data_IF_644586722925
#
_entry.id   IF_644586722925
#
_cell.length_a   1.000
_cell.length_b   1.000
_cell.length_c   1.000
_cell.angle_alpha   90.00
_cell.angle_beta   90.00
_cell.angle_gamma   90.00
#
_symmetry.space_group_name_H-M   'P 1'
#
loop_
_entity.id
_entity.type
_entity.pdbx_description
1 polymer ?
#
# COMPACT_ATOMS: atom_id res chain seq x y z
N UNK A 1 17.68 8.05 5.91
CA UNK A 1 18.78 7.49 7.13
C UNK A 1 19.29 8.42 8.00
N UNK A 2 19.51 8.81 9.01
CA UNK A 2 20.86 9.34 9.67
C UNK A 2 22.26 8.85 9.90
N UNK A 3 23.26 9.25 10.50
CA UNK A 3 24.48 8.66 9.81
C UNK A 3 24.99 7.69 11.14
N UNK A 4 24.23 8.32 12.38
CA UNK A 4 24.06 7.51 13.24
C UNK A 4 23.65 6.12 12.92
N UNK A 5 22.17 5.85 12.41
CA UNK A 5 21.94 4.48 12.51
C UNK A 5 22.24 3.81 11.31
N UNK A 6 23.26 4.56 10.35
CA UNK A 6 23.83 3.75 9.32
C UNK A 6 25.21 2.87 9.99
N UNK A 7 26.09 3.88 11.05
CA UNK A 7 26.80 3.44 11.94
C UNK A 7 26.30 2.29 12.95
N UNK A 8 25.39 2.55 13.44
CA UNK A 8 24.57 1.37 13.88
C UNK A 8 24.13 0.26 13.35
N UNK A 9 23.96 0.42 12.32
CA UNK A 9 23.58 -0.80 11.23
C UNK A 9 25.06 -2.01 11.11
N UNK A 10 25.74 -0.87 10.75
CA UNK A 10 27.45 -1.45 10.20
C UNK A 10 27.82 -2.28 11.95
N UNK A 11 27.61 -1.67 12.97
CA UNK A 11 27.91 -2.51 13.85
C UNK A 11 27.24 -3.92 14.67
N UNK A 12 26.25 -4.09 13.27
CA UNK A 12 25.48 -5.93 13.98
C UNK A 12 26.31 -6.95 12.93
N UNK A 13 26.25 -7.91 13.69
CA UNK A 13 26.53 -9.62 13.01
C UNK A 13 25.73 -10.41 13.01
N UNK A 14 24.80 -10.46 13.21
CA UNK A 14 24.05 -11.20 12.26
C UNK A 14 22.67 -10.83 11.76
N UNK A 15 23.15 -11.38 10.18
CA UNK A 15 22.12 -11.11 9.20
C UNK A 15 20.89 -10.81 9.29
N UNK A 16 20.10 -11.92 9.98
CA UNK A 16 18.51 -11.43 10.46
C UNK A 16 18.08 -10.28 11.59
N UNK A 17 18.91 -10.00 12.11
CA UNK A 17 19.35 -8.76 12.98
C UNK A 17 19.79 -7.59 12.09
N UNK A 18 20.47 -7.44 11.30
CA UNK A 18 20.45 -6.15 10.00
C UNK A 18 19.00 -6.23 9.42
N UNK A 19 18.24 -7.19 8.74
CA UNK A 19 17.23 -6.71 8.22
C UNK A 19 16.31 -6.63 9.01
N UNK A 20 16.10 -7.26 9.99
CA UNK A 20 14.86 -6.41 10.92
C UNK A 20 14.91 -4.93 11.00
N UNK A 21 16.43 -5.16 11.47
CA UNK A 21 17.04 -3.38 11.61
C UNK A 21 16.30 -2.37 10.61
N UNK A 22 16.73 -2.89 9.45
CA UNK A 22 16.50 -2.00 8.51
C UNK A 22 15.51 -1.94 8.02
N UNK A 23 14.44 -2.92 7.91
CA UNK A 23 12.42 -2.45 8.05
C UNK A 23 12.19 -1.56 9.01
N UNK A 24 13.34 -1.15 10.02
CA UNK A 24 12.64 -0.17 11.06
C UNK A 24 13.84 1.21 11.45
N UNK A 25 14.42 1.33 10.08
CA UNK A 25 14.81 2.37 10.02
C UNK A 25 14.57 3.74 10.20
N UNK A 26 13.35 4.23 10.59
CA UNK A 26 12.56 5.16 10.63
C UNK A 26 12.78 5.74 12.31
N UNK A 27 13.28 4.53 13.26
CA UNK A 27 13.85 4.42 14.45
C UNK A 27 14.57 6.00 14.34
N UNK A 28 15.62 5.58 13.50
CA UNK A 28 17.23 6.58 13.36
C UNK A 28 16.97 7.90 12.95
N UNK A 29 15.55 8.20 12.41
CA UNK A 29 14.98 9.46 11.96
C UNK A 29 14.63 10.52 13.32
N UNK A 30 14.78 10.02 14.40
CA UNK A 30 14.41 10.99 15.57
C UNK A 30 15.10 10.96 16.59
N UNK A 31 15.32 12.54 16.90
CA UNK A 31 16.29 13.00 18.09
C UNK A 31 15.55 12.47 19.43
N UNK A 32 16.72 11.59 20.23
CA UNK A 32 16.17 11.19 21.42
C UNK A 32 16.89 11.58 22.60
N UNK A 33 17.66 13.09 22.48
CA UNK A 33 18.54 13.38 23.56
C UNK A 33 17.42 13.91 24.57
N UNK A 34 16.62 14.64 24.33
CA UNK A 34 15.04 15.10 24.68
C UNK A 34 14.06 13.91 24.94
N UNK A 35 14.14 13.03 24.59
CA UNK A 35 12.92 12.12 24.57
C UNK A 35 12.43 11.71 25.90
N UNK A 36 11.27 12.06 26.34
CA UNK A 36 10.11 11.44 27.19
C UNK A 36 9.36 10.31 26.79
N UNK A 37 8.83 9.76 28.20
CA UNK A 37 7.93 8.48 27.63
C UNK A 37 6.95 8.82 26.75
N UNK A 38 6.31 10.14 26.51
CA UNK A 38 5.28 9.78 26.08
C UNK A 38 5.67 10.21 24.48
N UNK A 39 6.55 11.15 24.23
CA UNK A 39 7.64 10.88 22.90
C UNK A 39 7.69 9.63 22.62
N UNK A 40 8.65 8.85 23.04
CA UNK A 40 8.50 7.44 22.99
C UNK A 40 7.01 6.54 22.60
N UNK A 41 6.53 6.16 23.23
CA UNK A 41 5.31 6.01 23.16
C UNK A 41 4.74 6.39 21.33
N UNK A 42 4.37 7.80 21.05
CA UNK A 42 4.32 8.30 20.17
C UNK A 42 5.26 7.83 18.57
N UNK A 43 6.36 7.99 18.90
CA UNK A 43 7.53 7.28 17.93
C UNK A 43 7.24 5.40 17.57
N UNK A 44 6.78 5.10 18.96
CA UNK A 44 6.49 3.58 18.50
C UNK A 44 5.49 3.60 17.98
N UNK A 45 4.15 3.96 18.24
CA UNK A 45 3.06 4.10 17.53
C UNK A 45 3.20 4.93 16.01
N UNK A 46 3.96 6.16 15.87
CA UNK A 46 4.02 6.39 14.28
C UNK A 46 4.92 5.76 12.90
N UNK A 47 5.18 4.49 13.44
CA UNK A 47 5.43 3.13 13.14
C UNK A 47 4.55 2.53 12.68
N UNK A 48 3.32 2.28 13.11
CA UNK A 48 2.16 1.33 12.80
C UNK A 48 2.05 -0.28 12.82
N UNK A 49 2.45 -0.02 14.50
CA UNK A 49 2.57 -1.44 14.55
C UNK A 49 1.50 -2.41 14.34
N UNK A 50 1.54 -3.24 13.72
CA UNK A 50 0.46 -4.11 12.88
C UNK A 50 -0.17 -5.15 14.26
N UNK A 51 0.93 -5.39 15.04
CA UNK A 51 0.86 -6.91 15.46
C UNK A 51 1.35 -6.13 17.43
N UNK A 52 1.00 -6.94 18.52
CA UNK A 52 1.62 -7.20 20.02
C UNK A 52 3.06 -7.45 19.39
N UNK A 53 3.57 -8.65 18.49
CA UNK A 53 4.55 -8.89 18.23
C UNK A 53 6.00 -7.78 17.26
N UNK A 54 4.84 -7.38 17.05
CA UNK A 54 5.09 -5.85 16.20
C UNK A 54 6.05 -4.79 17.28
N UNK A 55 4.79 -4.43 18.03
CA UNK A 55 5.67 -3.86 19.12
C UNK A 55 6.76 -4.09 19.91
N UNK A 56 6.88 -5.52 20.25
CA UNK A 56 8.31 -6.19 21.02
C UNK A 56 9.03 -6.02 19.91
N UNK A 57 9.34 -6.58 18.40
CA UNK A 57 10.12 -6.12 17.75
C UNK A 57 10.74 -4.41 17.95
N UNK A 58 9.91 -3.81 17.58
CA UNK A 58 10.43 -2.26 17.49
C UNK A 58 10.78 -1.79 18.78
N UNK A 59 10.53 -2.01 19.92
CA UNK A 59 11.40 -1.77 21.04
C UNK A 59 12.45 -2.82 21.31
N UNK A 60 12.85 -3.70 20.94
CA UNK A 60 13.90 -4.49 21.01
C UNK A 60 14.93 -3.60 20.27
N UNK A 61 14.26 -3.20 18.65
CA UNK A 61 15.33 -2.59 17.47
C UNK A 61 15.57 -1.23 18.39
N UNK A 62 14.95 -0.49 19.38
CA UNK A 62 15.09 0.79 20.04
C UNK A 62 16.16 0.44 21.10
N UNK A 63 16.44 -0.43 21.95
CA UNK A 63 16.72 -0.97 22.74
C UNK A 63 18.38 -0.97 22.51
N UNK A 64 18.53 -1.69 21.19
CA UNK A 64 19.85 -1.92 21.16
C UNK A 64 20.17 -0.42 20.27
N UNK A 65 19.50 0.20 19.62
CA UNK A 65 19.67 1.62 18.62
C UNK A 65 20.23 2.55 20.40
N UNK A 66 19.20 2.74 21.11
CA UNK A 66 19.46 3.18 22.43
C UNK A 66 21.37 3.32 23.50
N UNK A 67 21.21 1.65 23.41
CA UNK A 67 22.64 0.87 23.69
C UNK A 67 23.88 1.49 22.56
N UNK A 68 23.81 1.66 21.37
CA UNK A 68 24.81 1.68 20.84
C UNK A 68 25.34 3.66 20.57
N UNK A 69 23.63 4.40 21.11
CA UNK A 69 24.09 5.47 21.40
C UNK A 69 24.67 5.80 22.64
N UNK A 70 24.70 4.96 23.52
CA UNK A 70 25.07 5.19 25.26
C UNK A 70 24.47 6.02 26.21
N UNK A 71 23.13 5.68 25.33
CA UNK A 71 21.38 6.64 26.13
C UNK A 71 20.95 5.60 27.30
N UNK A 72 21.92 5.61 28.43
CA UNK A 72 21.28 4.56 29.37
C UNK A 72 19.64 5.46 29.56
N UNK A 73 19.63 6.72 30.22
CA UNK A 73 17.72 6.81 30.28
C UNK A 73 16.61 6.29 28.90
N UNK A 74 16.87 6.37 27.78
CA UNK A 74 16.53 6.17 26.45
C UNK A 74 16.38 4.25 26.66
N UNK A 75 17.05 3.72 26.91
CA UNK A 75 17.24 2.11 27.12
C UNK A 75 16.13 1.87 28.46
N UNK A 76 16.13 2.24 29.39
CA UNK A 76 15.55 2.43 30.75
C UNK A 76 14.08 2.51 30.17
N UNK A 77 13.76 3.83 29.68
CA UNK A 77 12.32 4.44 29.10
C UNK A 77 11.92 2.98 28.12
N UNK A 78 12.44 2.42 27.48
CA UNK A 78 12.29 1.49 26.42
C UNK A 78 11.79 0.33 27.31
N UNK A 79 12.53 -0.03 28.12
CA UNK A 79 12.00 -1.05 29.19
C UNK A 79 10.89 -1.20 29.89
N UNK A 80 11.12 -0.10 30.58
CA UNK A 80 9.49 0.25 30.92
C UNK A 80 8.07 0.51 30.51
N UNK A 81 8.52 0.42 28.86
CA UNK A 81 7.04 0.77 28.17
C UNK A 81 6.02 -0.73 28.13
N UNK A 82 4.90 -0.16 28.70
CA UNK A 82 3.73 -0.95 29.01
C UNK A 82 3.23 -1.54 27.18
N UNK A 83 3.82 -2.42 27.21
CA UNK A 83 3.29 -2.86 25.36
C UNK A 83 2.45 -3.45 24.74
N UNK A 84 1.17 -3.55 26.33
CA UNK A 84 0.26 -4.06 26.28
C UNK A 84 -0.97 -2.86 26.19
N UNK A 85 -1.13 -2.06 26.74
CA UNK A 85 -1.33 -0.59 26.82
C UNK A 85 -1.05 0.29 25.02
N UNK A 86 0.64 0.04 24.73
CA UNK A 86 0.49 0.65 23.14
C UNK A 86 -0.15 -0.65 22.21
N UNK A 87 -0.24 -1.40 22.63
CA UNK A 87 -1.23 -2.49 21.70
C UNK A 87 -2.52 -1.81 22.08
N UNK A 88 -3.23 -1.74 22.83
CA UNK A 88 -4.63 -1.10 22.66
C UNK A 88 -4.76 0.12 22.36
N UNK A 89 -3.79 1.17 22.14
CA UNK A 89 -3.84 2.16 21.18
C UNK A 89 -3.59 2.10 19.89
N UNK A 90 -2.64 1.17 18.92
CA UNK A 90 -2.29 0.52 17.82
C UNK A 90 -3.49 -0.48 17.34
N UNK A 91 -3.94 -1.16 17.89
CA UNK A 91 -5.25 -1.96 17.47
C UNK A 91 -6.19 -1.46 16.28
N UNK A 92 -6.54 -0.19 16.98
CA UNK A 92 -7.88 0.28 16.28
C UNK A 92 -6.93 0.68 14.53
N UNK A 93 -6.03 1.67 14.49
CA UNK A 93 -5.16 1.62 13.29
C UNK A 93 -4.76 0.07 12.77
N UNK A 94 -4.01 -0.65 13.30
CA UNK A 94 -3.99 -2.07 13.13
C UNK A 94 -5.02 -2.84 12.44
N UNK A 95 -6.23 -2.53 12.59
CA UNK A 95 -7.04 -3.23 12.11
C UNK A 95 -8.23 -2.72 11.33
N UNK A 96 -7.95 -1.79 10.58
CA UNK A 96 -7.76 -1.00 9.45
C UNK A 96 -7.57 -1.70 8.18
N UNK A 97 -8.18 -2.19 7.22
CA UNK A 97 -7.50 -3.04 6.05
C UNK A 97 -8.17 -2.67 4.58
N UNK A 98 -8.69 -1.45 4.67
CA UNK A 98 -9.61 -1.52 3.62
C UNK A 98 -9.79 0.31 3.53
N UNK A 99 -10.18 0.72 2.46
CA UNK A 99 -10.49 2.17 2.56
C UNK A 99 -11.94 2.21 1.63
N UNK A 100 -13.09 2.67 2.41
CA UNK A 100 -14.01 3.57 1.64
C UNK A 100 -14.02 4.11 0.20
N UNK A 101 -14.75 4.45 -0.39
CA UNK A 101 -14.77 4.91 -1.81
C UNK A 101 -14.62 6.55 -1.27
N UNK A 102 -15.43 7.25 -0.67
CA UNK A 102 -14.79 8.54 -0.12
C UNK A 102 -13.61 8.80 0.40
N UNK A 103 -12.82 7.95 1.00
CA UNK A 103 -11.64 8.12 1.49
C UNK A 103 -10.96 8.00 0.41
N UNK A 104 -11.01 6.76 -0.48
CA UNK A 104 -10.17 6.92 -1.87
C UNK A 104 -10.55 8.23 -2.84
N UNK A 105 -11.55 8.80 -2.98
CA UNK A 105 -11.27 9.92 -3.49
C UNK A 105 -10.91 11.07 -2.78
N UNK A 106 -10.90 11.09 -1.35
CA UNK A 106 -9.95 12.03 -0.91
C UNK A 106 -8.75 11.86 -1.33
N UNK A 107 -8.21 10.76 -0.70
CA UNK A 107 -6.68 10.41 -0.91
C UNK A 107 -5.98 10.49 -2.76
N UNK A 108 -6.87 10.43 -3.45
CA UNK A 108 -6.95 10.32 -4.86
C UNK A 108 -6.64 11.81 -5.47
N UNK A 109 -7.54 12.48 -5.05
CA UNK A 109 -7.35 14.25 -5.24
C UNK A 109 -6.64 14.76 -4.09
N UNK A 110 -5.97 14.23 -2.80
CA UNK A 110 -4.83 14.94 -2.40
C UNK A 110 -3.58 14.60 -3.38
N UNK A 111 -3.29 13.38 -3.40
CA UNK A 111 -2.48 13.21 -4.25
C UNK A 111 -2.09 13.68 -5.71
N UNK A 112 -3.31 14.31 -6.46
CA UNK A 112 -3.17 15.38 -7.52
C UNK A 112 -2.82 16.44 -7.46
N UNK A 113 -2.99 17.08 -5.83
CA UNK A 113 -2.89 18.69 -5.81
C UNK A 113 -1.29 19.17 -5.94
N UNK A 114 -0.50 18.37 -5.97
CA UNK A 114 1.01 18.30 -6.49
C UNK A 114 1.26 18.23 -8.38
N UNK A 115 1.72 18.97 -9.09
CA UNK A 115 2.13 18.79 -10.20
C UNK A 115 3.60 18.34 -10.45
N UNK A 116 3.38 17.13 -10.00
CA UNK A 116 5.09 16.66 -10.28
C UNK A 116 4.69 14.98 -10.42
N UNK A 117 5.74 14.83 -11.46
CA UNK A 117 5.41 13.47 -11.90
C UNK A 117 5.50 12.05 -11.00
N UNK A 118 6.01 12.56 -9.85
CA UNK A 118 5.70 11.40 -9.01
C UNK A 118 4.23 11.14 -8.12
N UNK A 119 3.81 12.71 -8.19
CA UNK A 119 1.81 12.56 -7.82
C UNK A 119 1.39 11.86 -8.85
N UNK A 120 1.48 12.39 -9.91
CA UNK A 120 1.01 11.80 -11.17
C UNK A 120 1.10 10.32 -11.27
N UNK A 121 1.88 9.92 -11.06
CA UNK A 121 2.52 8.12 -11.23
C UNK A 121 1.57 7.87 -9.68
N UNK A 122 1.61 8.10 -8.60
CA UNK A 122 1.10 7.63 -7.57
C UNK A 122 -0.49 7.39 -7.32
N UNK A 123 -0.79 8.57 -8.21
CA UNK A 123 -2.21 8.80 -8.56
C UNK A 123 -2.63 7.96 -9.44
N UNK A 124 -2.18 7.70 -10.55
CA UNK A 124 -2.79 6.67 -11.37
C UNK A 124 -2.25 5.27 -11.25
N UNK A 125 -1.04 4.97 -10.12
CA UNK A 125 -0.68 3.69 -9.78
C UNK A 125 -2.02 3.37 -8.26
N UNK A 126 -2.59 4.22 -7.81
CA UNK A 126 -3.24 4.04 -6.24
C UNK A 126 -4.99 3.67 -7.30
N UNK A 127 -5.55 4.92 -8.19
CA UNK A 127 -6.32 4.52 -9.36
C UNK A 127 -6.53 2.82 -9.84
N UNK A 128 -5.71 2.55 -10.29
CA UNK A 128 -4.60 1.49 -11.36
C UNK A 128 -5.74 0.31 -10.23
N UNK A 129 -4.85 0.11 -9.04
CA UNK A 129 -5.11 -1.03 -8.24
C UNK A 129 -6.86 -0.80 -7.57
N UNK A 130 -7.43 0.26 -7.79
CA UNK A 130 -8.42 -0.18 -6.89
C UNK A 130 -9.63 -0.33 -8.03
N UNK A 131 -9.34 -0.01 -9.68
CA UNK A 131 -10.23 -0.07 -10.66
C UNK A 131 -9.91 -1.43 -10.49
N UNK A 132 -9.24 -2.46 -10.38
CA UNK A 132 -9.44 -3.77 -10.08
C UNK A 132 -7.65 -4.26 -11.45
N UNK A 133 -7.07 -3.50 -11.50
CA UNK A 133 -5.50 -4.05 -12.09
C UNK A 133 -4.76 -4.54 -10.98
N UNK A 134 -4.71 -5.93 -10.73
CA UNK A 134 -3.96 -6.37 -9.40
C UNK A 134 -3.62 -7.94 -9.74
N UNK A 135 -3.07 -8.44 -9.51
CA UNK A 135 -2.15 -10.05 -9.07
C UNK A 135 -1.45 -9.51 -8.19
N UNK A 136 -1.05 -11.06 -7.33
CA UNK A 136 -0.63 -11.40 -6.51
C UNK A 136 1.19 -10.53 -6.15
N UNK A 137 1.63 -10.79 -7.41
CA UNK A 137 2.82 -10.91 -8.15
C UNK A 137 3.49 -9.62 -8.90
N UNK A 138 2.06 -9.08 -8.76
CA UNK A 138 1.98 -6.95 -9.55
C UNK A 138 2.23 -7.43 -11.12
N UNK A 139 2.42 -8.74 -11.36
CA UNK A 139 3.12 -8.37 -13.05
C UNK A 139 1.92 -8.35 -14.07
N UNK A 140 0.86 -8.12 -14.04
CA UNK A 140 -0.17 -7.25 -14.56
C UNK A 140 0.13 -5.80 -14.85
N UNK A 141 0.60 -5.47 -13.86
CA UNK A 141 1.19 -3.51 -13.48
C UNK A 141 2.41 -3.63 -14.26
N UNK A 142 3.50 -4.40 -14.09
CA UNK A 142 4.69 -4.76 -14.89
C UNK A 142 4.68 -4.55 -16.47
N UNK A 143 3.60 -5.84 -16.78
CA UNK A 143 3.53 -5.65 -18.21
C UNK A 143 2.52 -5.04 -18.72
N UNK A 144 1.58 -4.03 -18.01
CA UNK A 144 0.82 -2.80 -18.61
C UNK A 144 1.21 -1.66 -19.97
N UNK A 145 0.73 -2.04 -21.06
CA UNK A 145 1.38 -0.95 -22.00
C UNK A 145 0.24 -0.10 -22.46
N UNK A 146 0.74 1.17 -22.99
CA UNK A 146 -0.12 1.55 -23.83
C UNK A 146 -1.08 1.42 -24.87
N UNK A 147 -0.34 0.40 -25.70
CA UNK A 147 -0.90 -0.64 -26.89
C UNK A 147 -1.69 -1.07 -26.33
N UNK A 148 -1.84 -1.58 -25.09
CA UNK A 148 -3.06 -2.98 -24.71
C UNK A 148 -4.20 -2.26 -24.34
N UNK A 149 -4.34 -1.15 -24.23
CA UNK A 149 -5.63 0.03 -23.70
C UNK A 149 -6.48 0.70 -25.16
N UNK A 150 -7.36 0.01 -25.09
CA UNK A 150 -8.35 -0.12 -26.19
C UNK A 150 -9.73 1.08 -25.82
N UNK A 151 -9.94 2.44 -26.07
CA UNK A 151 -11.46 3.08 -25.41
C UNK A 151 -10.64 2.80 -24.20
N UNK A 152 -11.82 2.05 -23.21
CA UNK A 152 -11.94 2.11 -21.63
C UNK A 152 -12.05 0.49 -20.83
N UNK A 153 -11.00 -0.24 -22.44
CA UNK A 153 -10.78 -1.76 -22.22
C UNK A 153 -9.41 -2.02 -22.02
N UNK A 154 -8.76 -2.23 -21.31
CA UNK A 154 -7.37 -2.86 -20.95
C UNK A 154 -7.20 -4.50 -21.17
N UNK A 155 -6.24 -4.87 -22.03
CA UNK A 155 -5.63 -6.35 -22.09
C UNK A 155 -4.63 -6.58 -21.26
N UNK A 156 -4.97 -6.97 -19.89
CA UNK A 156 -3.80 -7.59 -19.20
C UNK A 156 -2.99 -8.65 -19.25
N UNK A 157 -1.77 -8.50 -18.87
CA UNK A 157 -1.03 -10.17 -19.37
C UNK A 157 -0.50 -10.28 -18.10
N UNK A 158 -0.16 -11.55 -17.53
CA UNK A 158 0.49 -12.14 -16.15
C UNK A 158 1.74 -12.69 -16.87
N UNK A 159 2.37 -13.26 -15.95
CA UNK A 159 3.88 -13.53 -16.07
C UNK A 159 3.58 -15.03 -16.87
N UNK A 160 2.71 -15.94 -16.62
CA UNK A 160 2.49 -16.82 -16.60
C UNK A 160 1.63 -16.85 -18.21
N UNK A 161 1.45 -15.85 -18.98
CA UNK A 161 1.30 -16.31 -20.17
C UNK A 161 -0.37 -15.83 -20.25
N UNK A 162 -1.05 -15.91 -19.34
CA UNK A 162 -2.89 -15.76 -19.11
C UNK A 162 -2.35 -14.07 -19.68
N UNK A 163 -4.14 -14.18 -20.16
CA UNK A 163 -4.55 -12.58 -20.50
C UNK A 163 -6.43 -12.77 -20.02
N UNK A 164 -6.57 -10.88 -20.27
CA UNK A 164 -7.90 -11.39 -19.91
C UNK A 164 -8.11 -9.63 -19.95
N UNK A 165 -9.42 -9.24 -20.44
CA UNK A 165 -9.89 -7.78 -20.29
C UNK A 165 -10.65 -7.21 -18.86
N UNK A 166 -10.00 -5.98 -18.97
CA UNK A 166 -10.86 -5.40 -17.79
C UNK A 166 -11.04 -3.62 -18.13
N UNK A 167 -12.98 -3.83 -18.20
CA UNK A 167 -12.74 -2.51 -18.53
C UNK A 167 -12.58 -1.11 -17.32
N UNK A 168 -11.91 -0.22 -17.79
CA UNK A 168 -11.63 0.76 -16.75
C UNK A 168 -12.21 2.26 -16.87
N UNK A 169 -12.07 2.84 -16.41
CA UNK A 169 -12.54 4.26 -16.45
C UNK A 169 -11.49 5.02 -17.66
N UNK A 170 -12.66 6.02 -18.07
CA UNK A 170 -11.44 6.87 -19.33
C UNK A 170 -10.64 7.77 -18.33
N UNK A 171 -10.79 8.01 -17.47
CA UNK A 171 -9.84 8.80 -16.63
C UNK A 171 -8.57 8.05 -16.64
N UNK A 172 -8.54 6.81 -16.07
CA UNK A 172 -7.27 5.71 -15.48
C UNK A 172 -6.80 5.46 -16.95
N UNK A 173 -7.89 4.96 -18.40
CA UNK A 173 -7.17 4.80 -19.51
C UNK A 173 -6.42 6.26 -20.10
N UNK A 174 -6.71 6.70 -19.87
CA UNK A 174 -5.95 8.18 -20.34
C UNK A 174 -4.33 8.58 -19.77
N UNK A 175 -4.71 8.90 -18.47
CA UNK A 175 -3.76 8.54 -17.07
C UNK A 175 -2.20 7.66 -17.66
N UNK A 176 -2.72 6.44 -17.41
CA UNK A 176 -2.07 5.36 -18.08
C UNK A 176 -1.42 5.99 -19.58
N UNK A 177 -1.75 6.06 -20.80
CA UNK A 177 -1.44 6.66 -21.42
C UNK A 177 -0.78 7.43 -21.60
N UNK A 178 -0.53 8.53 -20.95
CA UNK A 178 0.08 9.44 -20.61
C UNK A 178 1.26 9.26 -19.71
N UNK A 179 1.38 7.69 -19.03
CA UNK A 179 2.37 7.57 -18.16
C UNK A 179 3.01 6.93 -18.96
N UNK A 180 2.71 6.26 -20.04
CA UNK A 180 3.32 5.63 -20.92
C UNK A 180 4.44 6.38 -22.22
N UNK A 181 4.40 7.80 -22.12
CA UNK A 181 4.91 9.01 -22.42
C UNK A 181 6.42 9.33 -21.97
N UNK A 182 6.31 9.13 -20.61
CA UNK A 182 7.42 9.49 -19.71
C UNK A 182 8.33 8.19 -19.70
N UNK A 183 10.06 8.82 -20.36
CA UNK A 183 11.07 8.12 -20.35
C UNK A 183 12.00 8.90 -19.20
N UNK A 184 12.00 9.75 -18.94
CA UNK A 184 12.67 10.63 -17.54
C UNK A 184 11.96 11.18 -17.15
N UNK A 185 12.25 11.69 -15.87
CA UNK A 185 11.50 12.11 -14.49
C UNK A 185 12.60 13.01 -13.99
N UNK A 186 12.37 14.18 -13.58
CA UNK A 186 12.88 15.08 -12.68
C UNK A 186 12.74 14.58 -10.96
N UNK A 187 13.60 14.68 -10.52
CA UNK A 187 14.33 14.66 -9.25
C UNK A 187 14.35 15.97 -8.69
N UNK A 188 14.09 17.30 -7.76
CA UNK A 188 14.35 18.11 -7.32
C UNK A 188 15.01 17.45 -5.58
N UNK A 189 16.48 18.01 -6.17
CA UNK A 189 17.37 17.86 -4.16
C UNK A 189 17.68 18.92 -4.01
N UNK A 190 18.95 18.45 -3.00
CA UNK A 190 19.74 20.31 -2.39
C UNK A 190 20.63 20.77 -3.28
N UNK A 191 21.15 19.83 -4.26
CA UNK A 191 22.02 19.84 -5.30
C UNK A 191 21.61 20.67 -6.78
N UNK A 192 19.97 20.64 -6.79
CA UNK A 192 19.05 21.12 -8.23
C UNK A 192 18.30 20.35 -8.37
N UNK A 193 18.48 20.16 -9.80
CA UNK A 193 17.18 19.43 -10.89
C UNK A 193 18.50 18.06 -10.96
N UNK A 194 17.58 16.85 -11.29
CA UNK A 194 18.36 16.04 -11.78
C UNK A 194 17.16 14.98 -12.42
N UNK A 195 18.08 15.00 -13.81
CA UNK A 195 17.12 14.01 -14.33
C UNK A 195 17.23 12.24 -14.71
N UNK A 196 16.26 11.72 -13.93
CA UNK A 196 16.72 10.41 -13.68
C UNK A 196 15.43 9.37 -14.86
N UNK A 197 16.23 8.88 -15.91
CA UNK A 197 15.98 7.71 -16.52
C UNK A 197 14.73 6.84 -15.86
N UNK A 198 14.15 6.66 -16.62
CA UNK A 198 12.88 5.64 -16.47
C UNK A 198 13.11 4.35 -17.09
N UNK A 199 13.18 3.35 -17.14
CA UNK A 199 12.95 2.00 -17.15
C UNK A 199 11.37 1.42 -17.42
N UNK A 200 11.12 0.68 -18.74
CA UNK A 200 9.84 -0.12 -18.68
C UNK A 200 10.61 -1.43 -19.10
N UNK A 201 9.72 -2.60 -19.18
CA UNK A 201 10.02 -4.08 -20.13
C UNK A 201 9.82 -3.58 -21.21
N UNK A 202 9.08 -2.72 -21.64
CA UNK A 202 8.80 -2.18 -22.84
C UNK A 202 8.62 -0.60 -23.28
N UNK A 203 8.96 -0.47 -24.32
CA UNK A 203 8.90 0.95 -24.81
C UNK A 203 7.72 2.13 -24.30
N UNK A 204 6.63 0.84 -24.75
CA UNK A 204 5.57 2.09 -24.34
C UNK A 204 4.87 0.99 -23.31
N UNK A 205 5.26 0.79 -22.31
CA UNK A 205 4.69 0.24 -20.48
C UNK A 205 4.99 1.64 -19.90
N UNK A 206 3.47 1.27 -19.52
CA UNK A 206 2.53 2.14 -18.41
C UNK A 206 3.15 2.97 -17.17
N UNK A 207 3.88 2.01 -16.35
CA UNK A 207 4.89 1.90 -14.93
C UNK A 207 5.98 1.54 -15.19
N UNK A 208 6.75 2.60 -15.97
CA UNK A 208 8.18 3.00 -15.79
C UNK A 208 9.09 3.09 -14.52
N UNK A 209 9.86 2.61 -14.37
CA UNK A 209 10.98 2.28 -12.49
C UNK A 209 12.01 3.11 -12.88
N UNK A 210 12.44 3.73 -11.76
CA UNK A 210 14.15 4.19 -11.60
C UNK A 210 14.49 3.09 -11.58
N UNK A 211 15.56 1.82 -12.44
CA UNK A 211 16.47 1.06 -12.59
C UNK A 211 18.05 1.12 -12.03
N UNK A 212 18.07 1.19 -10.94
CA UNK A 212 19.29 1.42 -10.46
C UNK A 212 20.18 -0.03 -10.88
N UNK A 213 22.05 0.12 -11.28
CA UNK A 213 22.45 -0.79 -11.98
C UNK A 213 22.56 -2.07 -11.27
N UNK A 214 21.69 -3.11 -12.18
CA UNK A 214 21.62 -4.64 -11.09
C UNK A 214 20.70 -5.00 -10.93
N UNK A 215 19.61 -4.18 -11.11
CA UNK A 215 17.88 -4.30 -10.75
C UNK A 215 17.61 -5.98 -11.74
N UNK A 216 16.95 -6.68 -11.04
CA UNK A 216 16.45 -7.80 -11.50
C UNK A 216 14.83 -7.02 -11.42
N UNK A 217 13.56 -8.45 -12.10
CA UNK A 217 12.44 -8.11 -12.38
C UNK A 217 11.70 -8.01 -10.56
N UNK A 218 12.38 -8.13 -10.05
CA UNK A 218 12.43 -8.30 -8.37
C UNK A 218 11.64 -6.80 -8.10
N UNK A 219 12.23 -5.98 -8.86
CA UNK A 219 12.83 -4.28 -8.38
C UNK A 219 11.25 -3.59 -9.24
N UNK A 220 10.61 -3.98 -9.53
CA UNK A 220 9.35 -3.59 -10.35
C UNK A 220 8.61 -3.85 -9.34
N UNK A 221 7.76 -4.60 -9.03
CA UNK A 221 7.13 -5.14 -7.64
C UNK A 221 7.41 -4.61 -6.30
N UNK A 222 8.63 -3.85 -5.86
CA UNK A 222 9.23 -3.47 -4.52
C UNK A 222 9.16 -1.87 -4.92
N UNK A 223 9.16 -1.53 -6.50
CA UNK A 223 9.08 0.50 -6.20
C UNK A 223 7.40 0.30 -6.17
N UNK A 224 6.23 -0.69 -6.46
CA UNK A 224 5.03 -0.05 -6.29
C UNK A 224 4.24 -0.59 -5.14
N UNK A 225 4.83 -1.39 -4.60
CA UNK A 225 4.79 -1.22 -2.83
C UNK A 225 5.48 -0.01 -2.32
N UNK A 226 6.49 0.05 -1.94
CA UNK A 226 7.16 1.23 -2.21
C UNK A 226 6.41 2.60 -2.10
N UNK A 227 6.05 3.15 -3.37
CA UNK A 227 4.95 4.04 -3.79
C UNK A 227 3.39 3.75 -3.31
N UNK A 228 2.72 2.89 -2.74
CA UNK A 228 1.52 2.48 -2.04
C UNK A 228 1.92 2.68 -0.36
N UNK A 229 3.00 2.36 0.11
CA UNK A 229 3.42 2.68 1.50
C UNK A 229 3.72 3.92 1.55
N UNK A 230 4.44 4.92 0.58
CA UNK A 230 5.08 6.31 0.81
C UNK A 230 3.00 6.78 0.62
N UNK A 231 2.27 6.55 -0.20
CA UNK A 231 0.74 7.00 -0.51
C UNK A 231 -0.01 6.65 1.38
N UNK A 232 0.18 5.78 1.31
CA UNK A 232 0.00 5.27 2.91
C UNK A 232 -0.02 5.84 3.64
N UNK A 233 1.41 6.21 3.84
CA UNK A 233 2.50 7.17 4.95
C UNK A 233 1.77 8.78 5.36
N UNK A 234 1.95 9.18 3.53
CA UNK A 234 1.62 10.36 3.91
C UNK A 234 0.03 11.20 4.23
N UNK A 235 -0.76 9.98 3.34
CA UNK A 235 -2.35 10.62 3.37
C UNK A 235 -3.52 9.37 4.48
N UNK A 236 -2.67 8.32 4.37
CA UNK A 236 -3.58 7.42 5.63
C UNK A 236 -3.13 7.11 7.08
N UNK A 237 -4.02 7.35 8.22
CA UNK A 237 -3.06 6.92 9.59
C UNK A 237 -2.65 5.41 9.51
N UNK A 238 -2.59 4.33 8.45
CA UNK A 238 -2.65 3.02 8.83
C UNK A 238 -1.65 2.56 6.94
N UNK A 239 -1.40 1.40 7.12
CA UNK A 239 -0.56 0.79 5.50
C UNK A 239 -1.57 -0.18 5.00
N UNK A 240 -1.74 0.60 3.96
CA UNK A 240 -2.82 0.40 2.96
C UNK A 240 -2.11 -0.56 1.88
N UNK A 241 -2.13 -2.40 1.54
CA UNK A 241 -1.12 -3.14 0.76
C UNK A 241 -2.01 -2.76 -0.46
N UNK A 242 -1.55 -3.48 -1.65
CA UNK A 242 -2.04 -3.26 -2.64
C UNK A 242 -3.52 -4.42 -2.82
N UNK A 243 -3.16 -5.40 -2.15
CA UNK A 243 -4.46 -6.15 -2.38
C UNK A 243 -5.66 -5.64 -1.37
N UNK A 244 -5.43 -5.16 -0.45
CA UNK A 244 -6.52 -4.09 0.24
C UNK A 244 -7.28 -3.18 -0.26
N UNK A 245 -6.60 -2.36 -1.59
CA UNK A 245 -7.19 -1.03 -2.28
C UNK A 245 -7.43 -2.21 -3.13
N UNK A 246 -7.07 -2.91 -3.88
CA UNK A 246 -7.61 -3.85 -4.98
C UNK A 246 -9.51 -4.31 -4.22
N UNK A 247 -8.96 -5.11 -3.29
CA UNK A 247 -10.60 -5.73 -2.60
C UNK A 247 -11.30 -4.58 -2.10
N UNK A 248 -10.65 -3.00 -1.69
CA UNK A 248 -11.53 -2.07 -1.56
C UNK A 248 -12.52 -1.56 -2.87
N UNK A 249 -12.25 -1.66 -3.96
CA UNK A 249 -12.60 -0.97 -5.25
C UNK A 249 -13.19 -2.74 -5.60
N UNK A 250 -13.58 -3.36 -5.49
CA UNK A 250 -14.47 -4.37 -6.30
C UNK A 250 -15.58 -4.33 -5.06
N UNK A 251 -15.27 -4.01 -3.38
CA UNK A 251 -16.20 -4.01 -2.47
C UNK A 251 -17.31 -2.60 -2.68
N UNK A 252 -16.54 -1.60 -3.19
CA UNK A 252 -17.38 -0.27 -4.09
C UNK A 252 -18.33 -1.11 -4.48
N UNK A 253 -17.87 -1.43 -6.30
CA UNK A 253 -18.46 -1.66 -7.06
C UNK A 253 -19.68 -3.02 -7.06
N UNK A 254 -19.25 -4.10 -5.92
CA UNK A 254 -20.50 -4.12 -5.52
C UNK A 254 -21.51 -4.02 -4.75
N UNK A 255 -21.28 -2.88 -3.86
CA UNK A 255 -22.20 -2.20 -3.47
C UNK A 255 -23.09 -1.28 -4.42
N UNK A 256 -22.64 -0.71 -5.65
CA UNK A 256 -23.39 -0.07 -6.52
C UNK A 256 -24.49 -1.23 -6.97
N UNK A 257 -24.35 -1.74 -7.31
CA UNK A 257 -25.07 -3.16 -7.83
C UNK A 257 -25.88 -3.59 -7.04
N UNK A 258 -25.73 -3.70 -5.63
CA UNK A 258 -26.90 -4.29 -4.58
C UNK A 258 -27.23 -2.88 -3.99
N UNK A 259 -27.17 -1.53 -4.37
CA UNK A 259 -28.06 -1.01 -4.38
C UNK A 259 -29.37 -0.74 -5.47
N UNK A 260 -28.86 -0.83 -6.59
CA UNK A 260 -29.68 -1.63 -7.06
C UNK A 260 -30.80 -2.40 -7.06
N UNK A 261 -30.47 -3.31 -6.26
CA UNK A 261 -31.75 -4.19 -5.90
C UNK A 261 -32.03 -3.59 -4.27
N UNK A 262 -31.72 -2.81 -4.12
CA UNK A 262 -32.11 -2.26 -2.26
C UNK A 262 -31.71 -2.87 -1.45
N UNK A 263 -30.66 -3.97 -1.42
CA UNK A 263 -29.99 -4.58 -0.42
C UNK A 263 -28.76 -3.97 0.10
N UNK A 264 -28.78 -4.38 1.88
CA UNK A 264 -28.04 -3.39 2.32
C UNK A 264 -26.26 -4.35 2.09
N UNK A 265 -25.33 -4.04 2.75
CA UNK A 265 -23.93 -5.03 2.66
C UNK A 265 -24.15 -6.11 4.16
N UNK A 266 -24.73 -5.35 4.56
CA UNK A 266 -25.01 -6.36 6.17
C UNK A 266 -25.60 -7.71 5.63
N UNK A 267 -26.99 -7.25 4.88
CA UNK A 267 -27.84 -8.48 3.76
C UNK A 267 -26.73 -9.25 3.72
N UNK A 268 -26.64 -8.53 2.81
CA UNK A 268 -25.38 -9.63 1.59
C UNK A 268 -24.63 -10.13 2.00
N UNK A 269 -23.84 -9.66 2.75
CA UNK A 269 -22.54 -10.36 3.42
C UNK A 269 -22.83 -11.22 4.69
N UNK A 270 -24.39 -11.30 5.18
CA UNK A 270 -24.60 -12.31 6.39
C UNK A 270 -24.30 -13.47 6.19
N UNK A 271 -23.78 -14.04 7.25
CA UNK A 271 -23.46 -15.72 7.09
C UNK A 271 -24.12 -16.45 6.98
N UNK A 272 -25.62 -16.51 6.77
CA UNK A 272 -26.87 -17.19 6.47
C UNK A 272 -27.08 -16.87 4.79
N UNK A 273 -27.09 -15.88 4.35
CA UNK A 273 -27.02 -15.25 3.09
C UNK A 273 -26.48 -16.43 1.90
N UNK A 274 -27.82 -16.99 1.18
CA UNK A 274 -27.44 -18.33 0.59
C UNK A 274 -28.60 -17.85 -0.61
N UNK A 275 -28.83 -16.29 -0.79
CA UNK A 275 -29.41 -15.78 -2.56
C UNK A 275 -28.62 -15.51 -3.57
N UNK A 276 -29.11 -16.25 -4.64
CA UNK A 276 -28.54 -16.14 -5.59
C UNK A 276 -28.19 -15.24 -5.92
N UNK A 277 -28.97 -14.03 -6.09
CA UNK A 277 -28.67 -12.91 -6.89
C UNK A 277 -27.25 -12.36 -6.03
N UNK A 278 -27.35 -11.99 -5.26
CA UNK A 278 -26.07 -11.71 -3.99
C UNK A 278 -24.99 -12.49 -4.63
N UNK A 279 -25.47 -13.63 -4.43
CA UNK A 279 -23.66 -14.68 -4.52
C UNK A 279 -23.27 -14.30 -6.16
N UNK A 280 -24.59 -14.17 -7.49
CA UNK A 280 -24.41 -13.86 -8.56
C UNK A 280 -23.86 -12.37 -8.78
N UNK A 281 -24.18 -11.86 -8.65
CA UNK A 281 -22.92 -10.09 -7.91
C UNK A 281 -22.07 -9.85 -7.95
N UNK A 282 -21.40 -10.78 -6.46
CA UNK A 282 -20.46 -10.98 -6.00
C UNK A 282 -19.58 -11.80 -7.28
N UNK A 283 -19.82 -13.32 -7.63
CA UNK A 283 -19.29 -13.60 -8.66
C UNK A 283 -19.07 -12.68 -9.43
N UNK A 284 -19.89 -11.79 -10.36
CA UNK A 284 -19.45 -11.54 -11.37
C UNK A 284 -18.37 -10.42 -11.61
N UNK A 285 -18.45 -9.95 -9.64
CA UNK A 285 -17.44 -8.05 -9.87
C UNK A 285 -16.15 -9.21 -9.79
N UNK A 286 -16.13 -10.59 -9.01
CA UNK A 286 -14.54 -11.14 -8.69
C UNK A 286 -14.07 -11.45 -9.88
N UNK A 287 -15.46 -12.40 -11.09
CA UNK A 287 -14.76 -12.61 -12.67
C UNK A 287 -14.37 -11.36 -13.00
N UNK A 288 -15.14 -9.97 -13.01
CA UNK A 288 -14.41 -9.12 -13.67
C UNK A 288 -12.72 -8.90 -13.54
N UNK A 289 -12.70 -8.58 -12.29
CA UNK A 289 -11.30 -8.31 -12.03
C UNK A 289 -10.22 -9.64 -11.73
N UNK A 290 -10.48 -10.82 -12.64
CA UNK A 290 -9.99 -11.47 -12.41
C UNK A 290 -9.61 -12.42 -11.42
N UNK A 291 -10.24 -11.96 -10.20
CA UNK A 291 -10.02 -12.38 -8.81
C UNK A 291 -10.13 -14.02 -8.58
N UNK A 292 -9.26 -14.86 -8.45
CA UNK A 292 -9.22 -16.23 -8.13
C UNK A 292 -10.12 -16.52 -6.60
N UNK A 293 -10.05 -15.81 -6.01
CA UNK A 293 -11.01 -15.72 -4.39
C UNK A 293 -12.28 -16.13 -4.56
N UNK A 294 -12.66 -17.35 -4.34
CA UNK A 294 -14.16 -18.12 -4.02
C UNK A 294 -14.50 -17.06 -3.18
N UNK A 295 -16.31 -16.63 -3.80
CA UNK A 295 -17.49 -16.01 -2.98
C UNK A 295 -17.60 -15.82 -1.42
N UNK A 296 -17.21 -17.29 -1.15
CA UNK A 296 -17.19 -17.48 0.45
C UNK A 296 -16.10 -17.13 0.76
N UNK A 297 -14.98 -17.28 0.57
CA UNK A 297 -13.64 -16.65 1.25
C UNK A 297 -13.54 -15.44 0.79
N UNK A 298 -14.07 -14.51 -0.26
CA UNK A 298 -14.06 -13.18 -0.10
C UNK A 298 -15.15 -12.75 0.82
N UNK A 299 -16.26 -13.13 0.95
CA UNK A 299 -16.97 -12.85 2.03
C UNK A 299 -16.67 -13.34 3.67
N UNK A 300 -15.44 -13.85 3.68
CA UNK A 300 -15.15 -14.01 5.06
C UNK A 300 -14.10 -12.89 4.94
N UNK A 301 -13.10 -12.49 4.37
CA UNK A 301 -12.37 -11.58 4.16
C UNK A 301 -12.61 -10.41 4.18
N UNK A 302 -14.02 -10.25 3.86
CA UNK A 302 -14.34 -8.40 4.04
C UNK A 302 -15.26 -8.62 5.70
N UNK A 303 -16.15 -9.52 5.86
CA UNK A 303 -17.01 -9.52 6.80
C UNK A 303 -16.63 -8.94 8.52
N UNK A 304 -15.57 -8.49 8.78
CA UNK A 304 -14.96 -7.78 9.92
C UNK A 304 -14.66 -6.00 9.51
N UNK A 305 -15.54 -5.71 8.22
CA UNK A 305 -14.87 -4.67 8.06
C UNK A 305 -16.04 -3.76 6.97
N UNK A 306 -17.40 -4.40 7.09
CA UNK A 306 -17.93 -3.99 6.58
C UNK A 306 -18.95 -3.21 7.06
N UNK A 307 -18.51 -2.23 8.32
CA UNK A 307 -18.27 -0.58 8.18
C UNK A 307 -17.90 0.01 7.39
N UNK A 308 -16.66 -0.44 6.68
CA UNK A 308 -15.87 0.93 5.97
C UNK A 308 -16.54 1.07 4.69
N UNK A 309 -17.75 0.02 4.26
CA UNK A 309 -18.57 0.13 2.88
C UNK A 309 -19.44 0.39 2.83
N UNK A 310 -20.33 0.89 3.80
CA UNK A 310 -21.46 1.41 4.20
C UNK A 310 -22.01 3.07 3.67
N UNK A 311 -21.34 3.80 3.66
CA UNK A 311 -21.26 5.16 3.20
C UNK A 311 -21.02 5.00 1.55
N UNK A 312 -22.00 4.49 0.75
CA UNK A 312 -22.15 4.99 -0.04
C UNK A 312 -22.96 6.00 -1.29
N UNK A 313 -23.11 7.25 -0.24
CA UNK A 313 -23.67 8.41 -0.62
C UNK A 313 -22.99 9.23 -1.47
#
# INVERSE_FOLDING_TARGET
MSEDFKRFVETLQAQNTIKVVMSLQAIGEYDYSNCTPDMLEKIILSIQPNSPKAIITICYVMSLYAKHLNNHKLYQMIQDVDKNKLWTKAKPNASKKFISHYLFDEVYHDIGVYEEFNSFYYQTLFRCLYEGIYNDDMSVIKNLRASNIKGDIVELHEDDGNSYELQISNELANGLKELAMYDVWERKNRSGICHIKLSGIHSDSCFKVELRGGSDESSYRYSYYRSLRKISKEYLEYNLLPLQLYVSGIMYRIGLKLNEYNISFEDAFATHNRDRVVSGIIANELSRCNCKTEVKNFRQMVKGHLDVFEYLE
#
